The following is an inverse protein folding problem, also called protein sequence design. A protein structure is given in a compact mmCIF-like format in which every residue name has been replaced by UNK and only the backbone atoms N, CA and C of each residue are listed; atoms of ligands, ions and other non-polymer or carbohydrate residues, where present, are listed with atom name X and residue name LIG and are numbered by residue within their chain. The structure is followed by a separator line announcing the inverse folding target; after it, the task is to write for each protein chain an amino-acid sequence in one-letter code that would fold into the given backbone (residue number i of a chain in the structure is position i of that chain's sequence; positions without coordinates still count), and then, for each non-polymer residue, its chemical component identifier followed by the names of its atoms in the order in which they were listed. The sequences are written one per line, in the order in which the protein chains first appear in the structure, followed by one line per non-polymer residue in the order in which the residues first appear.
data_IF_299353823654
#
_entry.id   IF_299353823654
#
_cell.length_a   1.000
_cell.length_b   1.000
_cell.length_c   1.000
_cell.angle_alpha   90.00
_cell.angle_beta   90.00
_cell.angle_gamma   90.00
#
_symmetry.space_group_name_H-M   'P 1'
#
loop_
_entity.id
_entity.type
_entity.pdbx_description
1 polymer ?
#
# COMPACT_ATOMS: atom_id res chain seq x y z
N UNK A 1 3.19 14.06 -4.91
CA UNK A 1 2.56 12.85 -6.32
C UNK A 1 1.18 12.97 -6.18
N UNK A 2 0.41 12.85 -4.94
CA UNK A 2 -0.95 12.87 -5.14
C UNK A 2 -1.57 13.81 -5.18
N UNK A 3 -0.54 15.28 -5.18
CA UNK A 3 -1.50 17.00 -5.62
C UNK A 3 -1.59 16.69 -7.17
N UNK A 4 -0.09 16.07 -7.30
CA UNK A 4 -0.01 16.18 -8.74
C UNK A 4 -0.94 14.99 -9.68
N UNK A 5 -1.31 14.31 -9.17
CA UNK A 5 -2.25 12.71 -9.74
C UNK A 5 -3.76 13.76 -9.41
N UNK A 6 -4.07 14.37 -8.69
CA UNK A 6 -5.63 15.18 -8.16
C UNK A 6 -6.36 13.63 -8.02
N UNK A 7 -7.85 14.14 -8.78
CA UNK A 7 -8.44 13.08 -8.30
C UNK A 7 -8.51 11.69 -8.97
N UNK A 8 -7.94 11.63 -9.97
CA UNK A 8 -6.75 10.10 -10.36
C UNK A 8 -6.77 9.16 -8.82
N UNK A 9 -6.14 9.89 -7.73
CA UNK A 9 -5.55 9.21 -6.90
C UNK A 9 -6.33 8.12 -6.17
N UNK A 10 -7.55 8.62 -5.93
CA UNK A 10 -8.47 7.30 -5.39
C UNK A 10 -9.01 6.13 -6.22
N UNK A 11 -8.76 7.02 -7.55
CA UNK A 11 -9.35 5.65 -8.53
C UNK A 11 -7.59 4.38 -8.69
N UNK A 12 -6.57 5.33 -8.28
CA UNK A 12 -5.74 4.55 -8.42
C UNK A 12 -5.13 3.69 -6.90
N UNK A 13 -5.75 3.75 -6.06
CA UNK A 13 -6.01 3.49 -4.43
C UNK A 13 -6.53 2.07 -4.76
N UNK A 14 -8.05 2.22 -5.16
CA UNK A 14 -9.56 1.52 -5.39
C UNK A 14 -8.87 0.62 -6.62
N UNK A 15 -8.16 0.59 -7.35
CA UNK A 15 -7.71 -0.28 -8.24
C UNK A 15 -6.07 -1.36 -7.50
N UNK A 16 -5.39 -0.63 -6.52
CA UNK A 16 -4.70 -1.26 -5.54
C UNK A 16 -5.55 -1.86 -4.92
N UNK A 17 -6.38 -1.70 -4.02
CA UNK A 17 -7.30 -2.67 -3.61
C UNK A 17 -8.23 -3.87 -3.92
N UNK A 18 -8.46 -3.47 -5.22
CA UNK A 18 -9.28 -4.54 -6.35
C UNK A 18 -8.06 -5.93 -6.46
N UNK A 19 -6.99 -4.87 -6.57
CA UNK A 19 -5.46 -6.62 -6.83
C UNK A 19 -5.49 -6.91 -5.92
N UNK A 20 -4.84 -6.41 -4.84
CA UNK A 20 -4.78 -7.26 -3.51
C UNK A 20 -6.08 -8.28 -3.35
N UNK A 21 -7.33 -8.12 -3.65
CA UNK A 21 -8.37 -8.87 -2.96
C UNK A 21 -8.23 -9.92 -4.05
N UNK A 22 -7.37 -9.96 -4.67
CA UNK A 22 -7.14 -11.33 -5.71
C UNK A 22 -6.79 -12.22 -4.89
N UNK A 23 -5.68 -12.01 -4.12
CA UNK A 23 -4.43 -12.73 -2.88
C UNK A 23 -5.34 -12.62 -1.90
N UNK A 24 -6.08 -13.52 -1.59
CA UNK A 24 -7.42 -13.30 0.06
C UNK A 24 -6.47 -14.02 1.05
N UNK A 25 -5.91 -14.67 0.87
CA UNK A 25 -4.82 -15.53 1.73
C UNK A 25 -3.59 -14.54 2.67
N UNK A 26 -3.19 -13.63 1.11
CA UNK A 26 -2.13 -13.08 2.28
C UNK A 26 -2.28 -11.68 2.76
N UNK A 27 -1.76 -11.39 4.15
CA UNK A 27 -2.27 -10.34 5.20
C UNK A 27 -1.40 -9.17 4.16
N UNK A 28 -0.38 -9.40 3.62
CA UNK A 28 0.14 -8.09 2.77
C UNK A 28 0.42 -8.56 1.59
N UNK A 29 0.47 -7.12 0.91
CA UNK A 29 1.60 -7.18 -0.59
C UNK A 29 2.08 -6.09 -0.69
N UNK A 30 2.89 -5.73 -1.30
CA UNK A 30 2.96 -4.46 -2.14
C UNK A 30 2.32 -4.70 -4.08
N UNK A 31 2.19 -3.58 -4.64
CA UNK A 31 1.32 -3.14 -5.45
C UNK A 31 1.86 -1.78 -6.44
N UNK A 32 2.64 -2.45 -7.38
CA UNK A 32 3.63 -1.03 -8.39
C UNK A 32 2.67 -1.07 -9.32
N UNK A 33 2.53 0.73 -9.32
CA UNK A 33 1.54 1.42 -10.41
C UNK A 33 2.60 2.34 -10.97
N UNK A 34 2.08 2.33 -12.25
CA UNK A 34 2.37 3.38 -13.44
C UNK A 34 1.26 4.63 -13.86
N UNK A 35 1.78 5.34 -13.29
CA UNK A 35 1.02 6.47 -13.34
C UNK A 35 1.29 7.10 -14.66
N UNK A 36 0.57 7.06 -16.12
CA UNK A 36 1.34 7.86 -17.34
C UNK A 36 1.03 9.43 -17.25
N UNK A 37 2.09 10.01 -18.05
CA UNK A 37 2.56 11.22 -18.52
C UNK A 37 1.61 12.33 -18.13
N UNK A 38 -0.28 11.45 -18.46
CA UNK A 38 -1.03 12.74 -18.28
C UNK A 38 -1.76 13.02 -16.69
N UNK A 39 -0.88 11.71 -16.13
CA UNK A 39 -1.38 11.97 -14.55
C UNK A 39 -2.99 11.75 -14.20
N UNK A 40 -4.13 11.39 -15.38
CA UNK A 40 -5.04 10.80 -15.41
C UNK A 40 -5.24 9.42 -14.95
N UNK A 41 -4.27 8.36 -16.14
CA UNK A 41 -4.67 6.77 -16.18
C UNK A 41 -3.22 6.43 -15.79
N UNK A 42 -3.49 5.01 -15.50
CA UNK A 42 -3.15 4.04 -14.66
C UNK A 42 -3.09 2.85 -15.26
N UNK A 43 -1.74 2.16 -14.77
CA UNK A 43 -1.84 0.71 -14.54
C UNK A 43 -1.11 0.10 -13.72
N UNK A 44 -1.81 -1.02 -13.59
CA UNK A 44 -1.33 -2.15 -12.04
C UNK A 44 0.11 -3.13 -13.05
N UNK A 45 1.20 -2.62 -12.89
CA UNK A 45 2.12 -3.48 -13.15
C UNK A 45 2.50 -5.01 -12.54
N UNK A 46 2.26 -4.66 -11.24
CA UNK A 46 2.65 -6.21 -10.45
C UNK A 46 2.18 -6.12 -9.13
N UNK A 47 1.90 -7.27 -8.37
CA UNK A 47 2.40 -7.80 -7.07
C UNK A 47 3.05 -8.13 -6.34
N UNK A 48 3.61 -8.31 -5.73
CA UNK A 48 4.73 -8.64 -4.53
C UNK A 48 4.30 -9.23 -3.22
N UNK A 49 5.12 -10.22 -3.23
CA UNK A 49 4.65 -10.40 -1.66
C UNK A 49 4.88 -9.49 -0.23
N UNK A 50 6.29 -9.25 -0.91
CA UNK A 50 6.94 -8.64 0.11
C UNK A 50 7.13 -6.78 0.07
N UNK A 51 6.78 -6.38 -1.38
CA UNK A 51 6.88 -5.26 -1.36
C UNK A 51 8.20 -4.75 -1.66
N UNK A 52 8.72 -3.31 -2.21
CA UNK A 52 9.68 -3.10 -1.94
C UNK A 52 10.15 -2.80 -0.71
N UNK A 53 11.14 -2.89 -0.39
CA UNK A 53 12.04 -2.46 1.09
C UNK A 53 11.56 -1.01 1.49
N UNK A 54 10.64 -0.87 1.94
CA UNK A 54 9.99 0.64 2.27
C UNK A 54 10.93 0.73 3.89
N UNK A 55 11.26 1.77 4.41
CA UNK A 55 11.52 1.96 5.87
C UNK A 55 11.39 3.75 5.92
N UNK A 56 10.71 3.79 7.22
CA UNK A 56 9.89 4.77 7.66
C UNK A 56 8.92 5.25 7.03
N UNK A 57 7.92 4.10 6.52
CA UNK A 57 6.82 4.49 5.88
C UNK A 57 5.61 3.85 7.64
N UNK A 58 5.07 4.73 7.42
CA UNK A 58 3.96 3.97 8.87
C UNK A 58 2.71 4.76 8.41
N UNK A 59 1.65 3.27 8.66
CA UNK A 59 -0.18 3.95 9.09
C UNK A 59 -0.58 3.42 10.63
N UNK A 60 -0.79 4.62 11.17
CA UNK A 60 -1.75 4.65 12.35
C UNK A 60 -0.57 3.77 13.46
N UNK A 61 0.66 4.56 13.32
CA UNK A 61 1.92 4.43 13.77
C UNK A 61 2.59 3.09 13.64
N UNK A 62 2.02 2.32 12.63
CA UNK A 62 2.80 0.60 12.13
C UNK A 62 3.42 0.92 11.06
N UNK A 63 4.68 -0.15 10.96
CA UNK A 63 5.20 0.00 9.68
C UNK A 63 4.80 -1.45 8.64
N UNK A 64 4.98 -1.61 7.80
CA UNK A 64 4.49 -2.70 6.68
C UNK A 64 4.22 -4.49 7.72
N UNK A 65 5.69 -4.39 8.05
CA UNK A 65 6.26 -5.73 9.09
C UNK A 65 5.26 -5.43 10.66
N UNK A 66 4.68 -4.65 11.32
CA UNK A 66 4.26 -4.76 12.32
C UNK A 66 2.70 -4.43 12.23
N UNK A 67 2.22 -4.48 11.24
CA UNK A 67 0.89 -4.06 10.89
C UNK A 67 0.46 -6.19 10.58
N UNK A 68 1.34 -6.42 9.66
CA UNK A 68 1.35 -8.19 9.56
C UNK A 68 0.91 -8.82 10.99
N UNK A 69 2.21 -8.95 12.16
CA UNK A 69 2.15 -9.17 13.10
C UNK A 69 1.04 -8.84 13.73
N UNK A 70 0.37 -7.41 13.93
CA UNK A 70 -0.90 -7.29 14.01
C UNK A 70 -1.98 -8.00 14.16
N UNK A 71 -2.25 -8.07 12.77
CA UNK A 71 -2.92 -8.89 11.81
C UNK A 71 -2.89 -10.61 12.24
N UNK A 72 -1.87 -11.15 12.28
CA UNK A 72 -1.75 -12.02 13.29
C UNK A 72 -2.23 -12.46 14.55
N UNK A 73 -2.57 -11.24 15.42
CA UNK A 73 -2.85 -11.01 16.84
C UNK A 73 -1.43 -11.35 17.72
N UNK A 74 -0.28 -10.67 17.02
CA UNK A 74 0.68 -10.05 18.00
C UNK A 74 0.37 -9.00 18.60
N UNK A 75 0.69 -8.52 19.69
CA UNK A 75 0.95 -7.68 20.20
C UNK A 75 2.33 -6.46 20.18
N UNK A 76 2.24 -5.29 19.67
CA UNK A 76 3.16 -5.03 18.95
C UNK A 76 3.31 -3.31 19.18
N UNK A 77 4.26 -2.81 19.12
CA UNK A 77 4.17 -1.02 19.71
C UNK A 77 3.95 -0.36 18.84
N UNK A 78 3.48 0.46 18.96
CA UNK A 78 2.67 1.96 17.75
C UNK A 78 3.72 2.67 18.19
N UNK A 79 4.38 3.27 17.13
CA UNK A 79 5.43 4.91 17.07
C UNK A 79 4.46 5.86 17.64
N UNK A 80 3.71 6.73 18.09
CA UNK A 80 3.65 7.69 18.07
C UNK A 80 4.23 8.79 17.44
N UNK A 81 4.13 9.83 17.02
CA UNK A 81 5.06 10.57 15.92
C UNK A 81 4.38 11.88 16.30
N UNK A 82 4.48 12.66 16.82
CA UNK A 82 4.02 14.23 16.53
C UNK A 82 3.58 14.68 15.23
#
# INVERSE_FOLDING_TARGET
MRERIGEAWDDIRASCERSLATFGRSLYAGVDVLVQTDWKRHAVLEVNAFGDYHRNVFVNGLDTYQTQLEALGYEVRRVERE
#
